data_IF_088413098034
#
_entry.id   IF_088413098034
#
_cell.length_a   1.000
_cell.length_b   1.000
_cell.length_c   1.000
_cell.angle_alpha   90.00
_cell.angle_beta   90.00
_cell.angle_gamma   90.00
#
_symmetry.space_group_name_H-M   'P 1'
#
loop_
_entity.id
_entity.type
_entity.pdbx_description
1 polymer ?
#
# COMPACT_ATOMS: atom_id res chain seq x y z
N UNK A 1 -9.43 -2.15 -48.64
CA UNK A 1 -8.96 -2.72 -48.07
C UNK A 1 -8.76 -1.74 -46.40
N UNK A 2 -9.75 -1.52 -45.44
CA UNK A 2 -9.40 -0.41 -44.62
C UNK A 2 -9.14 -1.67 -43.41
N UNK A 3 -7.49 -1.05 -42.82
CA UNK A 3 -7.17 -2.01 -41.19
C UNK A 3 -7.59 -0.42 -40.74
N UNK A 4 -8.69 -0.47 -40.21
CA UNK A 4 -8.79 0.06 -39.08
C UNK A 4 -7.91 -0.07 -37.75
N UNK A 5 -7.23 1.34 -37.30
CA UNK A 5 -6.47 1.17 -36.15
C UNK A 5 -6.69 1.02 -34.80
N UNK A 6 -6.53 0.05 -34.34
CA UNK A 6 -7.44 -0.70 -32.97
C UNK A 6 -6.90 -0.24 -31.68
N UNK A 7 -6.54 1.67 -31.93
CA UNK A 7 -6.18 2.37 -30.98
C UNK A 7 -7.10 3.31 -30.44
N UNK A 8 -8.33 3.09 -30.82
CA UNK A 8 -9.78 4.01 -30.02
C UNK A 8 -10.46 3.43 -29.40
N UNK A 9 -10.24 2.07 -28.79
CA UNK A 9 -11.15 1.98 -27.20
C UNK A 9 -11.01 3.11 -26.38
N UNK A 10 -12.32 3.28 -25.94
CA UNK A 10 -12.76 4.43 -24.82
C UNK A 10 -11.79 3.93 -23.36
N UNK A 11 -10.74 4.71 -22.54
CA UNK A 11 -10.03 4.01 -21.66
C UNK A 11 -11.21 4.17 -20.51
N UNK A 12 -12.27 3.63 -20.39
CA UNK A 12 -13.51 3.11 -19.51
C UNK A 12 -12.88 1.92 -19.10
N UNK A 13 -11.54 1.19 -18.90
CA UNK A 13 -11.57 0.02 -18.73
C UNK A 13 -10.31 0.21 -17.52
N UNK A 14 -9.73 1.42 -17.45
CA UNK A 14 -8.42 1.61 -16.97
C UNK A 14 -8.80 2.01 -15.19
N UNK A 15 -10.21 2.92 -15.24
CA UNK A 15 -10.40 2.89 -13.77
C UNK A 15 -11.14 2.44 -12.53
N UNK A 16 -10.57 1.35 -12.26
CA UNK A 16 -10.44 0.34 -11.05
C UNK A 16 -11.65 1.19 -10.05
N UNK A 17 -10.94 2.15 -9.31
CA UNK A 17 -12.00 2.90 -8.29
C UNK A 17 -12.65 3.81 -9.03
N UNK A 18 -13.62 3.68 -9.05
CA UNK A 18 -14.44 4.70 -9.56
C UNK A 18 -14.99 5.59 -8.31
N UNK A 19 -16.16 6.23 -9.28
CA UNK A 19 -16.72 7.46 -7.83
C UNK A 19 -17.73 7.19 -7.11
N UNK A 20 -18.55 5.96 -8.10
CA UNK A 20 -19.03 4.80 -6.76
C UNK A 20 -18.18 3.91 -6.04
N UNK A 21 -17.41 3.55 -6.46
CA UNK A 21 -16.56 2.51 -5.62
C UNK A 21 -16.06 3.47 -3.92
N UNK A 22 -15.89 4.66 -4.10
CA UNK A 22 -15.28 5.59 -3.73
C UNK A 22 -16.26 6.57 -2.50
N UNK A 23 -17.56 6.62 -3.08
CA UNK A 23 -18.90 6.80 -2.36
C UNK A 23 -18.83 5.41 -1.31
N UNK A 24 -18.62 4.26 -1.86
CA UNK A 24 -19.12 3.29 -0.85
C UNK A 24 -17.95 2.95 0.10
N UNK A 25 -16.23 3.43 -0.12
CA UNK A 25 -15.45 3.41 1.22
C UNK A 25 -15.64 4.54 2.18
N UNK A 26 -15.82 5.56 1.61
CA UNK A 26 -16.77 6.76 2.57
C UNK A 26 -17.20 6.41 3.45
N UNK A 27 -19.01 5.75 3.01
CA UNK A 27 -19.86 4.95 3.64
C UNK A 27 -19.22 4.19 4.05
N UNK A 28 -18.87 3.12 4.48
CA UNK A 28 -17.67 1.93 5.45
C UNK A 28 -16.78 2.13 6.50
N UNK A 29 -15.86 3.26 5.70
CA UNK A 29 -14.80 4.39 6.43
C UNK A 29 -16.15 4.91 7.86
N UNK A 30 -17.42 5.46 7.76
CA UNK A 30 -18.45 5.40 8.69
C UNK A 30 -18.84 4.86 9.57
N UNK A 31 -18.78 3.85 9.28
CA UNK A 31 -19.57 2.69 9.89
C UNK A 31 -18.35 2.18 10.58
N UNK A 32 -17.40 1.84 10.39
CA UNK A 32 -16.22 1.04 10.54
C UNK A 32 -15.47 1.81 12.41
N UNK A 33 -15.36 0.92 13.13
CA UNK A 33 -15.00 1.34 14.72
C UNK A 33 -13.64 0.62 14.77
N UNK A 34 -12.16 1.79 14.65
CA UNK A 34 -11.02 1.26 14.89
C UNK A 34 -10.51 1.41 16.34
N UNK A 35 -9.91 0.39 16.85
CA UNK A 35 -9.28 0.70 18.06
C UNK A 35 -8.60 1.87 18.23
N UNK A 36 -8.36 2.66 19.79
CA UNK A 36 -7.48 3.47 19.82
C UNK A 36 -6.37 3.90 19.76
N UNK A 37 -5.81 2.62 19.04
CA UNK A 37 -4.48 2.46 19.14
C UNK A 37 -3.94 2.41 17.78
N UNK A 38 -4.74 2.84 16.76
CA UNK A 38 -4.83 3.08 15.05
C UNK A 38 -5.39 4.51 14.75
N UNK A 39 -4.30 5.56 14.08
CA UNK A 39 -5.11 6.54 13.89
C UNK A 39 -5.98 6.40 12.70
N UNK A 40 -6.75 7.65 12.69
CA UNK A 40 -7.74 7.90 11.56
C UNK A 40 -7.59 8.32 10.47
N UNK A 41 -8.57 7.59 9.49
CA UNK A 41 -7.84 8.41 8.08
C UNK A 41 -8.97 8.60 8.07
N UNK A 42 -8.36 10.17 7.29
CA UNK A 42 -9.73 11.67 6.94
C UNK A 42 -10.50 11.00 5.87
N UNK A 43 -11.96 11.07 6.03
CA UNK A 43 -12.48 10.92 5.24
C UNK A 43 -12.31 11.13 3.54
N UNK A 44 -11.79 12.14 3.47
CA UNK A 44 -11.86 13.82 2.65
C UNK A 44 -10.81 13.50 1.47
N UNK A 45 -10.06 12.39 2.01
CA UNK A 45 -8.35 12.29 1.39
C UNK A 45 -9.36 12.27 -0.10
N UNK A 46 -8.48 13.38 -1.07
CA UNK A 46 -8.16 13.50 -2.36
C UNK A 46 -7.53 14.29 -2.90
N UNK A 47 -7.58 14.74 -4.43
CA UNK A 47 -6.64 15.20 -4.83
C UNK A 47 -5.92 16.72 -4.09
N UNK A 48 -6.55 17.25 -3.28
CA UNK A 48 -5.99 18.28 -2.43
C UNK A 48 -5.49 17.84 -0.79
N UNK A 49 -5.50 16.41 -0.62
CA UNK A 49 -5.23 16.13 1.06
C UNK A 49 -4.48 15.18 1.02
N UNK A 50 -3.08 14.94 0.87
CA UNK A 50 -2.15 13.90 1.18
C UNK A 50 -2.37 13.27 2.26
N UNK A 51 -2.64 11.49 2.34
CA UNK A 51 -2.71 10.87 3.39
C UNK A 51 -0.99 10.62 3.70
N UNK A 52 -0.71 10.53 4.93
CA UNK A 52 0.56 10.04 5.61
C UNK A 52 0.54 8.67 5.24
N UNK A 53 2.21 8.36 5.23
CA UNK A 53 2.03 7.07 5.12
C UNK A 53 1.27 6.14 6.04
N UNK A 54 1.22 6.23 7.00
CA UNK A 54 0.99 5.51 8.03
C UNK A 54 -0.82 5.36 7.78
N UNK A 55 -1.80 6.72 7.93
CA UNK A 55 -2.79 6.63 7.37
C UNK A 55 -3.10 5.87 5.86
N UNK A 56 -2.24 6.05 4.59
CA UNK A 56 -1.81 5.21 3.46
C UNK A 56 -2.03 3.96 3.81
N UNK A 57 -1.38 3.07 4.70
CA UNK A 57 -1.27 1.84 5.08
C UNK A 57 -2.58 1.63 5.55
N UNK A 58 -3.06 2.35 6.47
CA UNK A 58 -4.45 2.01 7.40
C UNK A 58 -5.34 1.82 6.45
N UNK A 59 -5.69 2.62 5.40
CA UNK A 59 -6.51 2.99 4.51
C UNK A 59 -6.30 1.72 3.35
N UNK A 60 -5.15 0.79 3.02
CA UNK A 60 -4.85 0.12 2.16
C UNK A 60 -5.12 -1.51 2.91
N UNK A 61 -5.10 -1.58 4.13
CA UNK A 61 -5.09 -2.73 5.09
C UNK A 61 -6.13 -3.18 5.64
N UNK A 62 -6.84 -1.66 6.00
CA UNK A 62 -8.23 -1.85 6.64
C UNK A 62 -9.26 -1.83 5.95
N UNK A 63 -9.82 0.11 5.43
CA UNK A 63 -10.86 -0.03 4.88
C UNK A 63 -10.94 -0.44 3.33
N UNK A 64 -10.54 -0.19 2.53
CA UNK A 64 -10.38 -0.85 1.12
C UNK A 64 -10.72 -2.28 1.28
N UNK A 65 -10.08 -3.45 1.94
CA UNK A 65 -10.57 -4.73 2.22
C UNK A 65 -11.93 -4.80 2.49
N UNK A 66 -11.82 -4.10 3.70
CA UNK A 66 -13.85 -4.10 4.11
C UNK A 66 -14.61 -3.94 3.07
N UNK A 67 -14.81 -2.80 2.25
CA UNK A 67 -15.41 -2.50 1.07
C UNK A 67 -15.09 -3.02 -0.04
N UNK A 68 -14.06 -3.42 -0.57
CA UNK A 68 -13.66 -4.49 -1.71
C UNK A 68 -14.20 -5.89 -1.87
N UNK A 69 -14.06 -6.30 -0.77
CA UNK A 69 -14.46 -7.64 -0.77
C UNK A 69 -15.98 -7.60 -0.43
N UNK A 70 -16.82 -6.54 -0.06
CA UNK A 70 -18.10 -6.59 -0.37
C UNK A 70 -18.22 -6.25 -1.35
N UNK A 71 -17.73 -5.23 -2.11
CA UNK A 71 -18.40 -5.31 -3.72
C UNK A 71 -17.92 -5.91 -4.34
N UNK A 72 -16.79 -6.98 -4.54
CA UNK A 72 -16.23 -7.63 -5.43
C UNK A 72 -16.44 -9.06 -5.16
N UNK A 73 -16.54 -9.87 -4.03
CA UNK A 73 -16.52 -11.02 -3.97
C UNK A 73 -17.35 -12.01 -5.02
N UNK A 74 -18.08 -11.43 -5.48
CA UNK A 74 -19.14 -11.91 -6.44
C UNK A 74 -19.43 -11.06 -7.77
N UNK A 75 -18.71 -9.84 -7.64
CA UNK A 75 -18.75 -9.28 -9.41
C UNK A 75 -18.02 -10.53 -10.38
N UNK A 76 -18.05 -9.57 -11.26
CA UNK A 76 -17.37 -10.38 -12.75
C UNK A 76 -15.99 -11.03 -12.32
N UNK A 77 -15.50 -11.65 -13.38
CA UNK A 77 -14.17 -12.50 -12.71
C UNK A 77 -12.89 -11.39 -12.85
N UNK A 78 -12.98 -10.36 -13.52
CA UNK A 78 -12.06 -9.38 -13.78
C UNK A 78 -11.87 -8.41 -12.30
N UNK A 79 -13.11 -8.01 -12.11
CA UNK A 79 -13.01 -7.38 -10.33
C UNK A 79 -12.48 -8.49 -9.05
N UNK A 80 -13.05 -9.75 -9.31
CA UNK A 80 -12.25 -10.57 -8.62
C UNK A 80 -10.82 -11.11 -8.51
N UNK A 81 -10.58 -10.87 -9.83
CA UNK A 81 -8.91 -11.44 -9.72
C UNK A 81 -8.34 -9.78 -9.39
N UNK A 82 -8.79 -8.53 -9.50
CA UNK A 82 -8.16 -7.72 -9.09
C UNK A 82 -8.59 -7.70 -7.29
N UNK A 83 -9.91 -8.36 -6.46
CA UNK A 83 -9.41 -7.85 -5.40
C UNK A 83 -8.82 -9.29 -4.88
N UNK A 84 -8.39 -10.38 -5.39
CA UNK A 84 -7.14 -10.99 -5.20
C UNK A 84 -5.74 -10.77 -5.29
N UNK A 85 -5.51 -10.07 -6.53
CA UNK A 85 -4.04 -9.49 -6.16
C UNK A 85 -4.06 -8.34 -5.23
N UNK A 86 -4.93 -7.60 -4.62
CA UNK A 86 -4.33 -6.54 -4.01
C UNK A 86 -4.92 -7.10 -2.64
N UNK A 87 -5.47 -8.24 -2.44
CA UNK A 87 -5.35 -9.43 -1.09
C UNK A 87 -4.03 -9.68 -0.67
N UNK A 88 -3.40 -10.25 -1.59
CA UNK A 88 -1.97 -10.60 -1.57
C UNK A 88 -1.08 -9.25 -1.25
N UNK A 89 -1.29 -8.28 -1.90
CA UNK A 89 -0.48 -6.84 -1.31
C UNK A 89 -0.71 -6.86 -0.01
N UNK A 90 -1.98 -6.60 0.60
CA UNK A 90 -2.24 -6.33 1.71
C UNK A 90 -1.59 -7.11 2.68
N UNK A 91 -1.85 -8.79 2.66
CA UNK A 91 -0.70 -9.86 3.15
C UNK A 91 0.26 -9.52 3.18
N UNK A 92 1.32 -9.32 2.14
CA UNK A 92 2.43 -9.15 1.95
C UNK A 92 3.01 -7.71 3.12
N UNK A 93 1.78 -6.62 2.60
CA UNK A 93 2.04 -5.16 3.70
C UNK A 93 2.10 -5.91 5.08
N UNK A 94 0.90 -6.87 5.74
CA UNK A 94 0.94 -6.88 6.83
C UNK A 94 1.97 -7.77 7.50
N UNK A 95 2.51 -8.96 7.13
CA UNK A 95 3.83 -9.69 7.40
C UNK A 95 4.49 -8.46 7.39
N UNK A 96 5.13 -7.67 6.53
CA UNK A 96 6.18 -6.87 6.50
C UNK A 96 6.19 -6.02 7.71
N UNK A 97 4.90 -5.68 8.36
CA UNK A 97 5.19 -4.54 9.70
C UNK A 97 4.91 -5.64 10.84
N UNK A 98 4.73 -6.92 10.67
CA UNK A 98 5.04 -7.43 12.31
C UNK A 98 6.33 -7.00 13.10
N UNK A 99 6.27 -7.27 14.17
CA UNK A 99 7.17 -6.91 15.17
C UNK A 99 8.05 -8.07 15.37
N UNK A 100 7.71 -8.73 14.66
CA UNK A 100 8.54 -9.90 14.68
C UNK A 100 8.94 -10.78 13.52
N UNK A 101 10.07 -10.90 13.13
CA UNK A 101 10.43 -11.86 12.02
C UNK A 101 10.73 -13.29 12.26
N UNK A 102 10.37 -14.19 11.46
CA UNK A 102 10.83 -15.43 11.43
C UNK A 102 11.17 -15.89 10.22
N UNK A 103 12.07 -16.95 9.56
CA UNK A 103 12.30 -17.38 8.16
C UNK A 103 10.82 -17.70 7.53
N UNK A 104 10.03 -18.39 8.07
CA UNK A 104 8.86 -18.79 7.44
C UNK A 104 7.90 -17.10 7.05
N UNK A 105 7.97 -16.13 8.17
CA UNK A 105 7.53 -15.24 7.74
C UNK A 105 7.88 -14.11 6.69
N UNK A 106 9.31 -14.54 6.29
CA UNK A 106 10.15 -14.14 5.62
C UNK A 106 9.79 -14.64 3.61
N UNK A 107 9.39 -15.97 3.91
CA UNK A 107 8.87 -17.21 2.53
C UNK A 107 7.62 -16.28 2.69
N UNK A 108 6.74 -16.58 3.59
CA UNK A 108 5.13 -15.90 3.63
C UNK A 108 5.19 -14.66 2.69
N UNK A 109 5.96 -13.34 3.10
CA UNK A 109 6.19 -12.06 2.45
C UNK A 109 6.65 -12.11 0.78
N UNK A 110 7.79 -13.49 0.88
CA UNK A 110 7.61 -13.27 -0.71
C UNK A 110 6.87 -13.58 -1.78
N UNK A 111 6.34 -14.95 -1.02
CA UNK A 111 5.57 -15.68 -1.99
C UNK A 111 4.45 -15.02 -2.25
N UNK A 112 3.74 -13.82 -1.46
CA UNK A 112 2.49 -12.90 -1.38
C UNK A 112 2.89 -11.44 -2.45
N UNK A 113 4.01 -11.40 -2.00
CA UNK A 113 4.96 -10.17 -2.95
C UNK A 113 5.17 -10.65 -4.43
N UNK A 114 5.06 -11.36 -4.32
CA UNK A 114 5.94 -12.16 -6.14
C UNK A 114 4.59 -12.46 -7.01
N UNK A 115 3.25 -13.03 -6.00
CA UNK A 115 2.36 -13.74 -6.80
C UNK A 115 1.77 -12.11 -6.96
N UNK A 116 1.82 -10.98 -5.97
CA UNK A 116 0.90 -9.85 -6.67
C UNK A 116 1.57 -9.30 -7.47
N UNK A 117 3.18 -9.04 -7.62
CA UNK A 117 3.64 -8.63 -9.02
C UNK A 117 3.55 -9.54 -10.47
N UNK A 118 3.85 -11.03 -10.03
CA UNK A 118 3.40 -11.22 -11.54
C UNK A 118 1.89 -11.22 -11.91
N UNK A 119 0.60 -11.13 -11.23
CA UNK A 119 -0.81 -10.79 -11.76
C UNK A 119 -0.88 -9.60 -11.95
N UNK A 120 -0.14 -8.63 -10.96
CA UNK A 120 -0.23 -6.74 -11.43
C UNK A 120 0.14 -6.91 -12.89
N UNK A 121 1.16 -7.46 -13.60
CA UNK A 121 1.68 -7.64 -14.88
C UNK A 121 0.48 -7.90 -15.83
N UNK A 122 -0.02 -8.99 -15.27
CA UNK A 122 -1.30 -9.72 -16.28
C UNK A 122 -2.10 -8.62 -16.48
N UNK A 123 -3.05 -7.90 -15.22
CA UNK A 123 -3.97 -7.13 -15.14
C UNK A 123 -3.62 -5.62 -15.77
N UNK A 124 -2.76 -5.45 -15.55
CA UNK A 124 -2.27 -3.83 -15.77
C UNK A 124 -1.16 -3.47 -17.08
N UNK A 125 -1.72 -4.57 -18.05
CA UNK A 125 -0.98 -4.70 -19.31
C UNK A 125 0.22 -3.62 -19.75
N UNK A 126 -0.28 -2.47 -19.62
CA UNK A 126 -0.44 -0.86 -20.36
C UNK A 126 0.84 -0.23 -19.25
N UNK A 127 1.07 -0.68 -17.74
CA UNK A 127 1.71 -0.14 -16.63
C UNK A 127 3.55 -1.02 -16.36
N UNK A 128 4.27 -0.16 -16.66
CA UNK A 128 5.57 -0.93 -16.20
C UNK A 128 5.51 -0.79 -14.52
N UNK A 129 6.43 -1.89 -14.51
CA UNK A 129 7.13 -1.90 -13.34
C UNK A 129 7.56 -0.94 -12.58
N UNK A 130 7.59 0.11 -11.75
CA UNK A 130 7.83 1.01 -10.99
C UNK A 130 9.04 0.98 -9.92
N UNK A 131 10.13 1.59 -9.90
CA UNK A 131 10.97 1.72 -8.98
C UNK A 131 10.98 1.51 -7.30
N UNK A 132 9.81 1.69 -7.19
CA UNK A 132 9.29 1.75 -5.62
C UNK A 132 8.58 -0.07 -5.68
N UNK A 133 7.76 -0.52 -6.75
CA UNK A 133 7.10 -2.28 -6.57
C UNK A 133 8.76 -2.88 -6.74
N UNK A 134 9.75 -2.80 -7.72
CA UNK A 134 11.27 -3.56 -7.43
C UNK A 134 11.42 -3.48 -6.12
N UNK A 135 11.67 -2.05 -5.54
CA UNK A 135 12.50 -2.26 -4.22
C UNK A 135 11.15 -2.86 -3.09
N UNK A 136 9.90 -3.11 -2.94
CA UNK A 136 9.11 -3.79 -2.51
C UNK A 136 9.48 -5.64 -2.58
N UNK A 137 9.65 -5.65 -3.63
CA UNK A 137 10.47 -7.40 -3.85
C UNK A 137 11.77 -7.65 -3.02
N UNK A 138 12.43 -6.53 -2.67
CA UNK A 138 13.75 -6.83 -1.87
C UNK A 138 13.24 -6.83 -0.46
N UNK A 139 11.64 -6.56 0.43
CA UNK A 139 11.66 -5.95 1.65
C UNK A 139 12.03 -7.69 2.54
N UNK A 140 11.84 -9.04 1.91
CA UNK A 140 12.02 -10.09 2.12
C UNK A 140 13.08 -10.18 2.63
N UNK A 141 14.22 -9.86 1.65
CA UNK A 141 15.76 -9.70 1.92
C UNK A 141 16.26 -9.08 3.48
N UNK A 142 15.50 -7.69 3.16
CA UNK A 142 15.42 -6.90 4.38
C UNK A 142 15.29 -7.31 5.85
N UNK A 143 14.09 -8.50 5.69
CA UNK A 143 13.34 -8.99 6.68
C UNK A 143 14.43 -10.11 7.58
N UNK A 144 15.31 -10.62 6.32
CA UNK A 144 16.10 -11.85 6.45
C UNK A 144 17.54 -11.36 7.71
N UNK A 145 17.83 -10.17 6.83
CA UNK A 145 19.50 -9.90 7.55
C UNK A 145 18.94 -8.24 8.55
N UNK A 146 18.11 -8.29 8.43
CA UNK A 146 18.15 -6.43 9.80
C UNK A 146 16.92 -7.23 10.46
N UNK A 147 15.91 -8.05 10.49
CA UNK A 147 14.56 -8.63 11.37
C UNK A 147 13.66 -7.04 10.67
N UNK A 148 12.62 -7.14 11.76
CA UNK A 148 10.96 -6.41 11.31
C UNK A 148 11.16 -5.00 11.20
N UNK A 149 11.08 -4.58 9.58
CA UNK A 149 11.25 -3.33 9.20
C UNK A 149 10.88 -1.82 10.57
N UNK A 150 10.25 -2.21 11.55
CA UNK A 150 9.65 -0.81 12.61
C UNK A 150 11.37 -0.52 13.40
N UNK A 151 12.44 -1.80 13.21
CA UNK A 151 13.69 -1.56 13.52
C UNK A 151 14.39 -0.64 13.06
N UNK A 152 14.46 -0.48 11.38
CA UNK A 152 15.47 -0.12 10.99
C UNK A 152 14.34 1.00 9.52
N UNK A 153 13.22 1.57 9.68
CA UNK A 153 12.48 2.33 8.58
C UNK A 153 12.46 3.59 9.40
N UNK A 154 12.68 4.38 8.27
CA UNK A 154 12.86 6.21 8.42
C UNK A 154 11.72 6.68 9.48
N UNK A 155 10.94 6.33 10.04
CA UNK A 155 10.78 6.63 11.39
C UNK A 155 11.77 6.65 12.43
N UNK A 156 12.67 5.55 12.56
CA UNK A 156 13.37 5.55 13.70
C UNK A 156 14.41 6.53 13.78
N UNK A 157 15.35 6.67 12.51
CA UNK A 157 15.70 7.65 12.18
C UNK A 157 15.55 9.40 12.42
N UNK A 158 14.06 9.54 11.98
CA UNK A 158 13.33 11.06 11.94
C UNK A 158 13.24 10.74 13.42
N UNK A 159 13.41 10.14 14.45
CA UNK A 159 13.41 10.14 16.02
C UNK A 159 14.27 10.82 16.89
N UNK A 160 15.20 10.59 15.61
CA UNK A 160 16.59 10.78 16.51
C UNK A 160 17.12 12.29 15.63
N UNK A 161 16.98 12.60 14.44
CA UNK A 161 17.01 13.60 13.63
C UNK A 161 16.34 14.74 14.84
N UNK A 162 15.09 14.44 14.95
CA UNK A 162 14.30 15.22 15.98
C UNK A 162 14.74 15.69 16.98
N UNK A 163 15.77 14.50 17.88
CA UNK A 163 16.31 14.97 18.97
C UNK A 163 17.56 15.77 18.64
N UNK A 164 17.92 15.51 17.52
CA UNK A 164 19.37 16.50 17.20
C UNK A 164 18.71 17.74 16.72
N UNK A 165 17.66 18.36 16.38
CA UNK A 165 17.49 19.81 16.04
C UNK A 165 17.05 20.03 17.10
N UNK A 166 16.49 19.43 18.65
CA UNK A 166 16.36 20.06 20.33
C UNK A 166 17.74 20.02 20.98
N UNK A 167 18.79 19.89 20.29
CA UNK A 167 19.60 19.89 21.20
C UNK A 167 20.20 21.16 20.74
N UNK A 168 20.41 21.74 22.38
CA UNK A 168 21.36 22.83 22.03
C UNK A 168 22.59 22.89 22.10
N UNK A 169 23.29 22.20 21.39
CA UNK A 169 24.98 22.13 21.02
C UNK A 169 25.22 24.04 20.38
N UNK A 170 25.49 24.75 21.82
CA UNK A 170 25.77 25.82 21.87
C UNK A 170 27.43 26.01 20.94
N UNK A 171 26.99 26.11 19.67
CA UNK A 171 29.05 26.25 18.86
C UNK A 171 28.45 27.39 18.63
N UNK A 172 29.24 28.41 19.72
CA UNK A 172 30.14 29.44 19.83
C UNK A 172 31.09 28.87 19.26
N UNK A 173 31.81 29.45 17.52
CA UNK A 173 32.99 29.39 17.43
C UNK A 173 33.66 30.21 18.63
N UNK A 174 34.82 29.62 19.00
CA UNK A 174 36.05 30.17 19.95
C UNK A 174 36.82 30.77 18.98
N UNK A 175 36.15 32.79 19.07
CA UNK A 175 37.14 33.83 18.27
C UNK A 175 38.87 33.37 18.96
#
# INVERSE_FOLDING_TARGET
MQAASQRDQPLLHRVVLGKDVMQEIWTDMGHTQLPSWVSGVSREWSTTSELSADQTRILCTIHLPITLIQLWHSADDRRQSLLANFMDLVNAIRVANMRTTSPGDVETYNTYMHRYMVQALELYQDEAIKPHQHAALHIGTMLEWFGPVHAHSTPYYECYINFMHRAQINRKPSE
#
